data_IF_415360773746
#
_entry.id   IF_415360773746
#
_cell.length_a   1.000
_cell.length_b   1.000
_cell.length_c   1.000
_cell.angle_alpha   90.00
_cell.angle_beta   90.00
_cell.angle_gamma   90.00
#
_symmetry.space_group_name_H-M   'P 1'
#
loop_
_entity.id
_entity.type
_entity.pdbx_description
1 polymer ?
#
# COMPACT_ATOMS: atom_id res chain seq x y z
N UNK A 1 1.85 11.09 -12.50
CA UNK A 1 2.05 10.71 -11.19
C UNK A 1 3.30 9.52 -11.06
N UNK A 2 3.63 9.69 -10.10
CA UNK A 2 5.41 8.77 -10.42
C UNK A 2 5.45 7.28 -9.72
N UNK A 3 5.78 6.79 -9.75
CA UNK A 3 5.77 5.54 -9.34
C UNK A 3 6.67 5.52 -8.00
N UNK A 4 6.56 4.22 -7.38
CA UNK A 4 7.08 3.79 -6.28
C UNK A 4 9.47 4.15 -6.58
N UNK A 5 9.37 3.62 -7.32
CA UNK A 5 10.74 3.95 -7.04
C UNK A 5 11.63 4.73 -7.83
N UNK A 6 10.72 5.67 -8.60
CA UNK A 6 10.56 7.40 -9.04
C UNK A 6 10.47 8.69 -7.77
N UNK A 7 9.44 7.70 -6.74
CA UNK A 7 9.85 8.99 -5.34
C UNK A 7 10.80 8.12 -5.07
N UNK A 8 11.24 7.28 -4.89
CA UNK A 8 12.35 6.75 -3.62
C UNK A 8 13.90 7.47 -4.86
N UNK A 9 13.54 7.53 -6.04
CA UNK A 9 14.68 8.30 -6.52
C UNK A 9 15.27 9.88 -6.22
N UNK A 10 13.50 10.19 -6.09
CA UNK A 10 13.44 11.70 -5.60
C UNK A 10 13.38 12.39 -4.63
N UNK A 11 13.91 11.67 -3.59
CA UNK A 11 14.59 11.87 -1.84
C UNK A 11 13.13 11.22 -1.49
N UNK A 12 12.00 11.04 -1.68
CA UNK A 12 10.66 11.28 -0.90
C UNK A 12 10.46 10.33 0.00
N UNK A 13 10.56 8.39 -0.91
CA UNK A 13 10.18 7.55 -0.09
C UNK A 13 11.80 6.80 0.85
N UNK A 14 11.65 6.34 1.58
CA UNK A 14 12.97 6.26 2.75
C UNK A 14 13.45 5.01 2.10
N UNK A 15 12.63 3.90 1.52
CA UNK A 15 12.90 2.54 0.46
C UNK A 15 11.77 2.30 -0.58
N UNK A 16 11.92 1.59 -1.48
CA UNK A 16 11.44 1.27 -2.42
C UNK A 16 11.93 -0.28 -2.40
N UNK A 17 10.42 -1.10 -3.22
CA UNK A 17 10.39 -2.98 -3.34
C UNK A 17 9.80 -2.64 -4.52
N UNK A 18 10.83 -3.50 -5.87
CA UNK A 18 10.29 -3.53 -6.98
C UNK A 18 10.50 -4.47 -7.39
N UNK A 19 10.36 -4.64 -8.65
CA UNK A 19 10.09 -5.74 -9.59
C UNK A 19 10.56 -5.26 -11.25
N UNK A 20 12.28 -6.04 -11.20
CA UNK A 20 12.81 -5.31 -12.25
C UNK A 20 12.57 -5.44 -13.53
N UNK A 21 11.83 -6.34 -13.93
CA UNK A 21 11.46 -7.06 -14.81
C UNK A 21 10.24 -6.07 -15.76
N UNK A 22 9.78 -5.32 -15.03
CA UNK A 22 8.40 -4.55 -14.81
C UNK A 22 8.26 -3.32 -14.69
N UNK A 23 9.55 -2.74 -14.45
CA UNK A 23 9.75 -1.19 -13.98
C UNK A 23 9.46 -0.54 -15.89
N UNK A 24 8.58 0.58 -15.74
CA UNK A 24 8.07 1.00 -16.96
C UNK A 24 9.09 2.03 -17.18
N UNK A 25 10.30 2.66 -16.39
CA UNK A 25 11.53 3.02 -17.14
C UNK A 25 12.84 2.62 -16.88
N UNK A 26 13.19 1.23 -17.29
CA UNK A 26 14.08 0.50 -17.00
C UNK A 26 15.70 1.15 -16.86
N UNK A 27 15.69 2.15 -17.87
CA UNK A 27 16.84 3.34 -17.63
C UNK A 27 17.00 3.94 -16.07
N UNK A 28 16.33 4.00 -15.16
CA UNK A 28 16.85 4.60 -14.29
C UNK A 28 17.36 3.15 -12.97
N UNK A 29 17.28 2.02 -13.88
CA UNK A 29 17.56 0.64 -12.73
C UNK A 29 19.12 1.47 -12.46
N UNK A 30 20.35 1.43 -13.24
CA UNK A 30 21.55 1.78 -12.70
C UNK A 30 21.31 3.25 -11.81
N UNK A 31 21.20 3.81 -12.21
CA UNK A 31 20.40 5.15 -10.41
C UNK A 31 19.75 4.42 -9.39
N UNK A 32 19.23 3.07 -9.35
CA UNK A 32 18.70 2.42 -8.16
C UNK A 32 20.41 1.36 -7.77
N UNK A 33 20.71 1.02 -8.79
CA UNK A 33 22.11 0.30 -8.17
C UNK A 33 22.94 0.68 -7.39
N UNK A 34 23.34 2.06 -7.68
CA UNK A 34 23.83 2.93 -6.42
C UNK A 34 23.72 2.95 -5.08
N UNK A 35 22.58 2.64 -4.74
CA UNK A 35 22.31 2.62 -3.67
C UNK A 35 21.89 1.44 -2.73
N UNK A 36 21.78 1.48 -1.49
CA UNK A 36 22.00 0.06 -0.63
C UNK A 36 21.17 -0.61 -1.05
N UNK A 37 21.04 -2.13 -0.99
CA UNK A 37 19.89 -2.87 -1.66
C UNK A 37 19.89 -4.57 -1.33
N UNK A 38 18.95 -5.21 -1.50
CA UNK A 38 19.14 -5.98 -1.10
C UNK A 38 17.83 -6.94 -2.20
N UNK A 39 18.80 -8.01 -2.61
CA UNK A 39 17.40 -8.74 -3.70
C UNK A 39 16.95 -10.26 -2.82
N UNK A 40 15.46 -10.23 -3.10
CA UNK A 40 14.90 -11.07 -1.97
C UNK A 40 14.72 -12.31 -2.72
N UNK A 41 14.47 -12.13 -4.02
CA UNK A 41 14.35 -12.93 -5.06
C UNK A 41 14.27 -12.76 -6.35
N UNK A 42 15.01 -13.34 -7.50
CA UNK A 42 15.13 -13.14 -8.98
C UNK A 42 14.96 -11.78 -9.04
N UNK A 43 14.05 -10.89 -9.68
CA UNK A 43 13.95 -9.67 -10.42
C UNK A 43 13.23 -8.97 -8.90
N UNK A 44 13.14 -9.36 -7.73
CA UNK A 44 12.16 -8.17 -6.36
C UNK A 44 13.17 -7.75 -5.69
N UNK A 45 13.31 -6.65 -5.98
CA UNK A 45 14.45 -5.71 -5.13
C UNK A 45 13.94 -4.71 -4.28
N UNK A 46 14.68 -4.90 -3.44
CA UNK A 46 14.70 -3.45 -2.02
C UNK A 46 15.89 -2.49 -2.18
N UNK A 47 15.60 -1.13 -2.38
CA UNK A 47 16.61 -0.67 -2.01
C UNK A 47 16.20 0.91 -1.23
N UNK A 48 17.58 0.76 -0.30
CA UNK A 48 17.32 1.74 0.66
C UNK A 48 18.35 2.93 1.03
N UNK A 49 17.91 3.77 1.40
CA UNK A 49 18.71 5.45 1.10
C UNK A 49 20.12 5.36 1.42
N UNK A 50 20.87 4.58 2.64
CA UNK A 50 21.88 4.08 3.05
C UNK A 50 21.83 2.24 3.55
N UNK A 51 23.34 1.56 3.66
CA UNK A 51 23.45 0.65 4.32
C UNK A 51 23.24 0.15 5.63
N UNK A 52 23.19 1.76 6.52
CA UNK A 52 22.50 1.62 7.53
C UNK A 52 21.04 0.97 8.27
N UNK A 53 20.08 1.54 6.99
CA UNK A 53 18.77 1.36 6.85
C UNK A 53 18.63 -0.07 6.22
N UNK A 54 19.24 -0.56 5.43
CA UNK A 54 19.64 -1.78 4.79
C UNK A 54 20.04 -2.54 6.11
N UNK A 55 20.44 -2.12 6.39
CA UNK A 55 21.28 -3.08 8.10
C UNK A 55 19.87 -4.03 8.98
N UNK A 56 19.32 -2.61 9.29
CA UNK A 56 18.55 -2.27 10.66
C UNK A 56 17.59 -3.16 9.93
N UNK A 57 16.92 -3.46 8.88
CA UNK A 57 16.12 -3.80 7.99
C UNK A 57 16.07 -5.20 7.67
N UNK A 58 17.56 -6.03 7.73
CA UNK A 58 17.38 -7.42 7.64
C UNK A 58 18.11 -7.63 8.69
N UNK A 59 18.43 -7.36 10.10
CA UNK A 59 18.11 -7.99 11.57
C UNK A 59 17.03 -7.78 12.05
N UNK A 60 16.16 -7.08 11.66
CA UNK A 60 14.19 -7.98 11.89
C UNK A 60 13.76 -8.50 10.86
N UNK A 61 14.21 -8.67 9.19
CA UNK A 61 13.31 -9.46 8.26
C UNK A 61 14.01 -10.73 8.38
N UNK A 62 15.12 -11.05 8.51
CA UNK A 62 16.15 -12.05 7.59
C UNK A 62 15.56 -13.52 8.33
N UNK A 63 15.47 -13.16 9.62
CA UNK A 63 15.14 -14.42 10.75
C UNK A 63 13.46 -15.06 10.33
N UNK A 64 12.60 -14.03 9.89
CA UNK A 64 10.96 -14.15 9.44
C UNK A 64 10.39 -15.51 8.30
N UNK A 65 9.76 -16.17 8.93
CA UNK A 65 9.21 -17.16 7.98
C UNK A 65 8.43 -16.33 6.82
N UNK A 66 8.59 -16.86 5.44
CA UNK A 66 7.94 -15.95 4.55
C UNK A 66 6.35 -15.82 4.65
N UNK A 67 6.07 -16.55 5.27
CA UNK A 67 4.22 -16.45 5.47
C UNK A 67 4.01 -15.66 7.51
N UNK A 68 5.50 -15.33 8.19
CA UNK A 68 4.92 -14.32 9.02
C UNK A 68 4.42 -13.13 8.64
N UNK A 69 3.14 -12.89 9.44
CA UNK A 69 2.87 -11.50 9.50
C UNK A 69 3.67 -9.80 9.70
N UNK A 70 4.81 -10.66 10.26
CA UNK A 70 5.89 -9.32 11.13
C UNK A 70 6.44 -9.32 9.69
N UNK A 71 6.75 -10.20 8.86
CA UNK A 71 7.51 -9.71 8.08
C UNK A 71 6.91 -8.62 6.43
N UNK A 72 5.52 -8.71 6.64
CA UNK A 72 4.82 -8.07 5.80
C UNK A 72 4.73 -6.20 6.78
N UNK A 73 4.69 -6.37 7.91
CA UNK A 73 4.79 -5.41 8.99
C UNK A 73 6.13 -4.80 8.97
N UNK A 74 7.21 -5.38 9.00
CA UNK A 74 8.28 -4.77 8.52
C UNK A 74 8.63 -3.96 7.45
N UNK A 75 8.45 -4.82 6.79
CA UNK A 75 8.26 -4.71 4.80
C UNK A 75 7.69 -3.23 4.88
N UNK A 76 6.82 -3.03 5.19
CA UNK A 76 5.30 -1.80 4.74
C UNK A 76 5.96 -0.85 5.75
N UNK A 77 6.18 -1.12 7.29
CA UNK A 77 6.72 0.10 7.76
C UNK A 77 7.91 0.75 7.22
N UNK A 78 9.03 0.13 6.31
CA UNK A 78 10.50 0.40 6.15
C UNK A 78 10.06 0.65 4.60
N UNK A 79 9.27 0.78 3.88
CA UNK A 79 8.56 1.43 2.36
C UNK A 79 8.36 2.31 2.84
N UNK A 80 8.02 2.82 4.10
CA UNK A 80 7.23 4.55 4.59
C UNK A 80 6.02 4.32 4.24
N UNK A 81 4.88 3.08 4.83
CA UNK A 81 3.73 3.64 4.60
C UNK A 81 2.85 3.50 6.23
N UNK A 82 2.24 3.84 6.12
CA UNK A 82 1.21 4.70 7.44
C UNK A 82 1.10 3.40 8.15
N UNK A 83 1.61 3.35 9.75
CA UNK A 83 1.35 2.48 10.91
C UNK A 83 -0.04 1.79 10.67
N UNK A 84 -0.87 2.42 10.48
CA UNK A 84 -2.84 1.84 10.24
C UNK A 84 -2.92 1.08 9.30
N UNK A 85 -2.37 1.43 8.05
CA UNK A 85 -1.91 0.57 6.59
C UNK A 85 -1.61 -0.45 6.75
N UNK A 86 -0.60 -0.86 7.79
CA UNK A 86 0.11 -1.79 7.81
C UNK A 86 -0.40 -2.95 8.55
N UNK A 87 -0.65 -2.36 9.78
CA UNK A 87 -1.97 -3.20 10.60
C UNK A 87 -2.66 -3.72 10.14
N UNK A 88 -3.64 -2.87 9.14
CA UNK A 88 -4.69 -3.53 8.25
C UNK A 88 -4.15 -4.76 7.26
N UNK A 89 -3.04 -4.21 6.34
CA UNK A 89 -3.03 -5.50 6.18
C UNK A 89 -2.25 -6.55 6.24
N UNK A 90 -1.34 -6.34 7.31
CA UNK A 90 -1.21 -7.54 8.43
C UNK A 90 -1.43 -8.56 8.79
N UNK A 91 -2.74 -7.72 9.44
CA UNK A 91 -4.42 -8.17 9.71
C UNK A 91 -5.06 -8.99 9.05
N UNK A 92 -4.95 -8.45 7.68
CA UNK A 92 -5.34 -9.42 6.45
C UNK A 92 -4.35 -10.67 6.02
N UNK A 93 -3.51 -10.17 5.83
CA UNK A 93 -2.73 -11.27 5.92
C UNK A 93 -2.17 -12.73 6.55
N UNK A 94 -2.81 -12.30 7.51
CA UNK A 94 -2.87 -13.45 8.95
C UNK A 94 -3.72 -14.20 8.80
N UNK A 95 -4.94 -13.68 8.34
CA UNK A 95 -6.31 -14.02 8.47
C UNK A 95 -6.26 -14.65 7.57
N UNK A 96 -6.36 -14.61 6.19
CA UNK A 96 -6.10 -15.20 4.59
C UNK A 96 -5.38 -16.56 4.65
N UNK A 97 -4.11 -16.84 5.41
CA UNK A 97 -3.54 -18.00 5.48
C UNK A 97 -4.45 -18.59 6.21
N UNK A 98 -5.45 -18.32 7.02
CA UNK A 98 -6.76 -19.53 7.96
C UNK A 98 -8.24 -19.54 7.34
N UNK A 99 -8.66 -18.53 7.03
CA UNK A 99 -9.51 -18.85 6.44
C UNK A 99 -9.75 -17.87 4.74
N UNK A 100 -9.57 -18.12 4.14
CA UNK A 100 -8.87 -17.26 2.52
C UNK A 100 -10.15 -16.65 2.34
N UNK A 101 -11.43 -17.03 2.19
CA UNK A 101 -12.72 -17.07 1.13
C UNK A 101 -13.21 -15.75 1.93
N UNK A 102 -13.28 -15.90 3.37
CA UNK A 102 -14.05 -14.87 4.47
C UNK A 102 -12.74 -13.91 4.71
N UNK A 103 -11.54 -13.68 5.16
CA UNK A 103 -10.72 -13.04 4.50
C UNK A 103 -10.82 -11.77 3.53
N UNK A 104 -10.62 -12.63 2.38
CA UNK A 104 -11.13 -11.91 1.02
C UNK A 104 -12.77 -11.27 0.93
N UNK A 105 -13.65 -11.75 1.34
CA UNK A 105 -14.58 -11.06 1.45
C UNK A 105 -14.71 -9.75 2.18
N UNK A 106 -14.19 -10.09 3.42
CA UNK A 106 -13.77 -8.92 4.86
C UNK A 106 -13.06 -7.89 3.78
N UNK A 107 -11.81 -7.94 2.98
CA UNK A 107 -11.18 -7.40 2.18
C UNK A 107 -11.83 -6.64 1.17
N UNK A 108 -12.36 -7.60 0.88
CA UNK A 108 -12.89 -5.98 -0.68
C UNK A 108 -14.46 -5.70 -0.01
N UNK A 109 -14.66 -5.51 0.83
CA UNK A 109 -15.54 -5.20 2.21
C UNK A 109 -15.27 -4.07 2.85
N UNK A 110 -14.07 -4.00 2.63
CA UNK A 110 -13.48 -2.76 3.92
C UNK A 110 -12.10 -1.89 3.33
N UNK A 111 -11.61 -2.44 2.15
CA UNK A 111 -10.35 -2.35 1.68
C UNK A 111 -10.25 -1.02 0.79
N UNK A 112 -9.87 0.22 0.90
CA UNK A 112 -9.46 1.29 0.44
C UNK A 112 -8.27 1.38 0.15
N UNK A 113 -7.62 1.85 -1.32
CA UNK A 113 -6.57 1.98 -1.59
C UNK A 113 -5.96 3.84 -1.75
N UNK A 114 -4.68 3.72 -1.29
CA UNK A 114 -4.25 5.15 -1.35
C UNK A 114 -2.93 5.77 -1.78
N UNK A 115 -3.20 6.51 -3.18
CA UNK A 115 -1.89 6.77 -3.85
C UNK A 115 -2.01 8.52 -3.68
N UNK A 116 -0.65 8.66 -3.14
CA UNK A 116 -0.03 9.74 -2.87
C UNK A 116 1.65 9.37 -3.22
N UNK A 117 2.10 10.98 -4.47
CA UNK A 117 3.20 11.02 -4.75
C UNK A 117 4.38 9.75 -4.88
N UNK A 118 3.75 8.57 -5.46
CA UNK A 118 4.36 7.61 -5.44
C UNK A 118 4.33 6.26 -4.96
N UNK A 119 3.68 7.00 -3.64
CA UNK A 119 3.42 5.86 -2.32
C UNK A 119 2.01 5.56 -2.90
N UNK A 120 1.81 4.19 -2.80
CA UNK A 120 0.52 3.25 -2.83
C UNK A 120 0.22 2.59 -2.03
N UNK A 121 -0.81 2.16 -1.60
CA UNK A 121 -0.74 1.09 -0.01
C UNK A 121 -1.84 1.03 -0.03
N UNK A 122 -2.95 -0.25 0.65
CA UNK A 122 -4.13 -0.53 0.84
C UNK A 122 -4.49 -0.09 2.56
N UNK A 123 -5.45 0.42 2.69
CA UNK A 123 -6.00 0.43 4.35
C UNK A 123 -7.08 0.08 4.59
N UNK A 124 -7.99 0.47 5.38
CA UNK A 124 -9.33 0.12 5.98
C UNK A 124 -10.31 1.53 5.67
N UNK A 125 -11.24 1.23 5.25
CA UNK A 125 -12.12 2.83 5.13
C UNK A 125 -12.42 3.67 6.18
N UNK A 126 -12.35 3.20 7.59
CA UNK A 126 -12.54 3.91 8.94
C UNK A 126 -11.01 4.78 9.31
N UNK A 127 -9.56 4.48 8.16
CA UNK A 127 -8.67 4.64 8.79
C UNK A 127 -8.25 5.96 7.91
N UNK A 128 -8.91 5.94 7.21
CA UNK A 128 -8.74 7.09 5.84
C UNK A 128 -8.20 8.35 6.33
N UNK A 129 -8.75 8.81 6.88
CA UNK A 129 -8.24 10.68 7.92
C UNK A 129 -7.34 10.21 8.48
N UNK A 130 -6.68 9.24 9.10
CA UNK A 130 -5.43 8.79 9.65
C UNK A 130 -4.30 8.90 8.89
N UNK A 131 -4.83 7.98 8.09
CA UNK A 131 -3.49 7.45 6.80
C UNK A 131 -3.44 8.94 6.05
N UNK A 132 -4.67 9.82 5.66
CA UNK A 132 -4.20 10.78 4.45
C UNK A 132 -3.58 11.90 5.65
N UNK A 133 -3.60 12.00 6.98
CA UNK A 133 -2.91 13.33 7.42
C UNK A 133 -1.24 12.82 7.67
N UNK A 134 -1.29 11.27 8.23
CA UNK A 134 -0.23 11.07 7.95
C UNK A 134 1.22 11.20 7.29
N UNK A 135 0.61 10.92 5.65
CA UNK A 135 1.30 11.39 4.77
C UNK A 135 0.90 12.58 4.23
N UNK A 136 0.23 13.44 4.60
CA UNK A 136 0.75 14.96 4.11
C UNK A 136 1.66 15.31 5.76
N UNK A 137 1.88 14.88 6.74
CA UNK A 137 2.65 15.42 7.64
C UNK A 137 4.04 14.80 7.45
N UNK A 138 4.55 13.59 7.05
CA UNK A 138 5.68 12.85 6.67
C UNK A 138 6.00 13.31 5.70
N UNK A 139 5.47 13.48 4.07
CA UNK A 139 5.92 13.65 3.35
C UNK A 139 5.75 15.71 2.82
N UNK A 140 4.68 16.08 3.13
CA UNK A 140 4.22 17.43 2.99
C UNK A 140 4.82 18.37 1.43
N UNK A 141 4.21 17.46 0.37
CA UNK A 141 3.99 17.49 -1.11
C UNK A 141 2.90 17.97 -1.12
N UNK A 142 2.51 18.85 -1.66
CA UNK A 142 1.50 19.93 -2.55
C UNK A 142 1.17 19.13 -3.39
N UNK A 143 0.63 18.10 -3.51
CA UNK A 143 -0.20 17.45 -4.43
C UNK A 143 -1.31 16.42 -3.91
N UNK A 144 -2.58 16.50 -5.10
CA UNK A 144 -3.86 15.77 -4.64
C UNK A 144 -3.24 14.20 -4.25
N UNK A 145 -3.91 13.91 -3.31
CA UNK A 145 -3.89 12.32 -2.81
C UNK A 145 -5.50 11.57 -3.60
N UNK A 146 -5.21 10.67 -3.74
CA UNK A 146 -6.15 9.06 -4.72
C UNK A 146 -6.48 8.53 -3.81
N UNK A 147 -7.92 8.53 -3.80
CA UNK A 147 -8.05 7.39 -3.08
C UNK A 147 -9.20 6.46 -3.61
N UNK A 148 -8.93 5.28 -3.31
CA UNK A 148 -9.26 4.29 -4.66
C UNK A 148 -9.95 3.18 -4.32
N UNK A 149 -11.13 2.60 -5.13
CA UNK A 149 -11.74 1.21 -4.34
C UNK A 149 -12.55 0.72 -5.80
N UNK A 150 -12.07 -1.07 -5.37
CA UNK A 150 -12.84 -1.58 -6.56
C UNK A 150 -14.08 -1.48 -6.32
N UNK A 151 -15.39 -1.75 -7.57
CA UNK A 151 -16.67 -2.27 -7.36
C UNK A 151 -16.20 -3.47 -7.78
N UNK A 152 -17.27 -4.44 -6.82
CA UNK A 152 -17.74 -6.08 -6.88
C UNK A 152 -19.44 -6.29 -7.42
N UNK A 153 -19.09 -7.41 -8.15
CA UNK A 153 -17.99 -7.98 -8.95
C UNK A 153 -17.44 -8.00 -9.94
N UNK A 154 -17.95 -6.81 -11.05
CA UNK A 154 -17.30 -6.25 -12.16
C UNK A 154 -15.87 -5.97 -12.61
N UNK A 155 -15.07 -5.66 -11.36
CA UNK A 155 -13.99 -5.33 -10.84
C UNK A 155 -13.67 -3.77 -11.20
N UNK A 156 -14.63 -2.91 -11.56
CA UNK A 156 -14.59 -1.72 -11.89
C UNK A 156 -13.52 -0.72 -10.78
N UNK A 157 -12.53 0.23 -11.65
CA UNK A 157 -12.00 1.00 -10.24
C UNK A 157 -12.64 2.30 -10.09
N UNK A 158 -12.43 2.95 -9.33
CA UNK A 158 -13.06 4.22 -9.31
C UNK A 158 -11.89 4.60 -8.34
N UNK A 159 -11.85 5.78 -8.65
CA UNK A 159 -10.25 7.02 -8.16
C UNK A 159 -11.10 7.78 -7.76
N UNK A 160 -11.05 8.76 -6.47
CA UNK A 160 -11.15 10.12 -5.94
C UNK A 160 -10.19 10.67 -5.48
N UNK A 161 -9.57 12.48 -6.63
CA UNK A 161 -8.68 12.83 -5.90
C UNK A 161 -9.29 13.71 -4.80
N UNK A 162 -8.21 14.13 -3.75
CA UNK A 162 -8.24 14.48 -2.56
C UNK A 162 -7.48 15.91 -2.63
N UNK A 163 -7.81 17.17 -2.90
CA UNK A 163 -6.62 17.99 -2.75
C UNK A 163 -5.73 18.09 -1.09
N UNK A 164 -4.51 18.51 -1.70
CA UNK A 164 -3.60 18.40 -0.42
C UNK A 164 -4.04 19.18 0.92
N UNK A 165 -3.87 18.08 2.17
CA UNK A 165 -5.01 19.33 3.32
C UNK A 165 -6.25 19.41 3.30
N UNK A 166 -7.12 18.86 2.45
CA UNK A 166 -8.30 19.40 1.94
C UNK A 166 -9.31 18.47 3.18
N UNK A 167 -9.61 18.41 4.17
CA UNK A 167 -10.18 17.40 4.60
C UNK A 167 -12.00 17.39 4.12
N UNK A 168 -12.95 18.13 3.60
CA UNK A 168 -13.85 18.56 3.07
C UNK A 168 -13.49 17.95 1.76
N UNK A 169 -12.97 17.19 0.92
CA UNK A 169 -12.86 16.65 -0.14
C UNK A 169 -12.48 15.38 0.52
N UNK A 170 -11.71 14.88 1.38
CA UNK A 170 -11.26 13.62 2.10
C UNK A 170 -13.05 13.36 2.49
N UNK A 171 -13.82 13.71 3.34
CA UNK A 171 -14.91 13.29 3.35
C UNK A 171 -15.94 12.99 2.46
N UNK A 172 -15.99 14.02 1.58
CA UNK A 172 -17.12 13.57 0.43
C UNK A 172 -16.32 12.29 -0.49
N UNK A 173 -15.22 11.92 -0.55
CA UNK A 173 -14.31 10.69 -1.18
C UNK A 173 -14.96 9.78 -0.09
N UNK A 174 -14.60 9.54 1.19
CA UNK A 174 -15.23 8.83 2.24
C UNK A 174 -16.29 8.44 2.13
N UNK A 175 -17.33 9.26 1.64
CA UNK A 175 -18.75 9.10 1.77
C UNK A 175 -18.90 8.08 0.20
N UNK A 176 -18.46 8.56 -0.95
CA UNK A 176 -18.51 8.06 -2.29
C UNK A 176 -18.35 6.68 -2.51
N UNK A 177 -16.80 6.46 -1.57
CA UNK A 177 -15.94 5.03 -1.35
C UNK A 177 -16.90 4.06 -0.51
N UNK A 178 -18.02 4.53 0.56
CA UNK A 178 -18.46 3.47 1.69
C UNK A 178 -19.79 3.52 0.66
N UNK A 179 -20.43 4.13 -0.11
CA UNK A 179 -21.29 3.79 -1.18
C UNK A 179 -21.13 2.21 -1.85
N UNK A 180 -19.84 2.14 -2.36
CA UNK A 180 -18.95 1.50 -3.58
C UNK A 180 -19.04 0.07 -2.39
N UNK A 181 -18.34 0.08 -1.14
CA UNK A 181 -18.17 -0.74 -0.15
C UNK A 181 -19.21 -1.18 0.27
N UNK A 182 -20.52 -0.55 0.66
CA UNK A 182 -22.11 -1.14 1.10
C UNK A 182 -22.43 -1.90 -0.22
N UNK A 183 -22.62 -1.46 -1.44
CA UNK A 183 -22.82 -2.10 -2.70
C UNK A 183 -22.15 -3.72 -3.13
N UNK A 184 -20.78 -3.61 -2.64
CA UNK A 184 -19.58 -4.61 -2.00
C UNK A 184 -20.15 -5.70 -1.50
N UNK A 185 -20.92 -5.61 -0.28
CA UNK A 185 -21.43 -5.92 0.74
C UNK A 185 -22.25 -7.13 0.19
N UNK A 186 -23.46 -6.53 -0.61
CA UNK A 186 -24.61 -6.94 -0.63
C UNK A 186 -24.02 -7.64 -2.14
N UNK A 187 -23.30 -7.50 -3.18
CA UNK A 187 -22.65 -8.07 -3.83
C UNK A 187 -21.81 -9.50 -4.22
N UNK A 188 -21.41 -9.43 -2.79
CA UNK A 188 -20.64 -10.66 -2.56
C UNK A 188 -20.95 -11.39 -1.35
N UNK A 189 -22.56 -11.36 -1.21
CA UNK A 189 -23.34 -11.77 -0.41
C UNK A 189 -22.88 -13.87 -0.98
N UNK A 190 -22.28 -14.50 0.15
CA UNK A 190 -22.38 -16.16 -0.31
C UNK A 190 -23.91 -16.79 -0.68
N UNK A 191 -23.20 -17.00 -2.11
CA UNK A 191 -24.41 -17.85 -2.78
C UNK A 191 -24.77 -19.19 -1.51
N UNK A 192 -25.92 -18.99 -1.13
CA UNK A 192 -26.19 -19.88 -0.10
C UNK A 192 -26.39 -21.27 -0.95
N UNK A 193 -25.00 -22.39 -0.24
CA UNK A 193 -25.31 -24.12 -0.32
C UNK A 193 -26.73 -23.98 -0.93
N UNK A 194 -26.37 -24.61 -2.20
CA UNK A 194 -27.54 -25.23 -2.77
C UNK A 194 -27.54 -27.08 -2.38
#
# INVERSE_FOLDING_TARGET
>A
MLSSYEAFLEGVKPATYVNLDIIVRPELIPNLMEYANFNESDNFWMFFRDEEMKTQFLNQYSNLSHNDPERERILGLTLGYPPKAVDFYTYYYEWQQREREEAKHWYFTHKVGMKYHGIMFTSHIDDLKENAQWLWDTYQIEEDTYIKVVRMPDRKREEFPVAFRNLADLVDAKEKVQRILDHNRVALEPIAPK
#
